data_IF_170053075199
#
_entry.id   IF_170053075199
#
_cell.length_a   1.000
_cell.length_b   1.000
_cell.length_c   1.000
_cell.angle_alpha   90.00
_cell.angle_beta   90.00
_cell.angle_gamma   90.00
#
_symmetry.space_group_name_H-M   'P 1'
#
loop_
_entity.id
_entity.type
_entity.pdbx_description
1 polymer ?
#
# COMPACT_ATOMS: atom_id res chain seq x y z
N UNK A 1 13.86 -33.29 49.26
CA UNK A 1 15.36 -33.79 49.02
C UNK A 1 15.71 -34.67 49.42
N UNK A 2 16.81 -35.44 49.43
CA UNK A 2 17.83 -34.77 48.24
C UNK A 2 17.93 -35.26 46.91
N UNK A 3 18.85 -35.34 46.16
CA UNK A 3 20.00 -34.35 46.22
C UNK A 3 20.98 -34.04 44.34
N UNK A 4 21.07 -32.76 44.41
CA UNK A 4 22.21 -32.61 43.51
C UNK A 4 23.77 -32.83 44.04
N UNK A 5 24.89 -33.03 43.26
CA UNK A 5 25.81 -32.34 43.05
C UNK A 5 26.22 -31.60 41.49
N UNK A 6 26.46 -30.77 41.06
CA UNK A 6 27.59 -29.74 41.06
C UNK A 6 28.79 -31.08 40.16
N UNK A 7 29.40 -30.38 39.14
CA UNK A 7 30.32 -28.89 38.84
C UNK A 7 31.82 -29.01 39.52
N UNK A 8 32.66 -28.01 39.14
CA UNK A 8 32.38 -27.93 37.51
C UNK A 8 34.05 -28.06 36.74
N UNK A 9 34.55 -26.99 36.09
CA UNK A 9 34.64 -25.86 35.23
C UNK A 9 35.33 -26.06 34.09
N UNK A 10 36.16 -25.29 33.13
CA UNK A 10 36.54 -23.37 33.13
C UNK A 10 36.13 -22.98 31.74
N UNK A 11 35.51 -22.29 31.59
CA UNK A 11 36.29 -20.82 31.52
C UNK A 11 37.49 -20.46 30.02
N UNK A 12 37.32 -19.84 28.91
CA UNK A 12 37.96 -18.57 28.42
C UNK A 12 36.37 -17.86 27.88
N UNK A 13 37.29 -16.11 27.94
CA UNK A 13 35.53 -15.14 27.70
C UNK A 13 36.19 -14.11 26.50
N UNK A 14 35.67 -13.53 25.56
CA UNK A 14 35.24 -12.85 25.35
C UNK A 14 36.10 -12.24 23.65
N UNK A 15 36.36 -11.26 23.12
CA UNK A 15 35.32 -10.13 22.79
C UNK A 15 34.75 -9.88 21.71
N UNK A 16 33.89 -9.05 22.37
CA UNK A 16 32.87 -8.53 21.04
C UNK A 16 33.48 -7.42 20.18
N UNK A 17 33.61 -7.37 18.62
CA UNK A 17 33.68 -6.30 17.73
C UNK A 17 33.07 -5.69 17.61
N UNK A 18 33.42 -4.06 17.54
CA UNK A 18 32.37 -2.73 16.89
C UNK A 18 33.02 -2.02 15.99
N UNK A 19 33.42 -2.01 15.02
CA UNK A 19 33.91 -0.96 13.60
C UNK A 19 32.87 0.22 14.09
N UNK A 20 33.51 1.40 14.38
CA UNK A 20 33.95 2.45 14.01
C UNK A 20 33.68 3.85 14.99
N UNK A 21 35.38 4.20 15.28
CA UNK A 21 35.71 5.36 16.15
C UNK A 21 37.18 5.96 15.32
N UNK A 22 36.61 6.87 14.66
CA UNK A 22 36.95 8.47 13.93
C UNK A 22 38.79 8.31 14.43
N UNK A 23 39.58 8.55 13.61
CA UNK A 23 40.54 9.67 13.50
C UNK A 23 40.29 10.47 12.41
N UNK A 24 40.88 11.58 12.06
CA UNK A 24 41.14 12.29 13.25
C UNK A 24 42.31 14.03 12.16
N UNK A 25 41.42 14.96 11.81
CA UNK A 25 41.95 16.00 10.90
C UNK A 25 41.72 16.66 10.79
N UNK A 26 41.56 18.07 11.28
CA UNK A 26 40.84 19.75 11.47
C UNK A 26 41.74 20.48 10.39
N UNK A 27 40.61 21.69 10.13
CA UNK A 27 41.12 22.78 9.36
C UNK A 27 39.71 23.59 9.17
N UNK A 28 39.62 24.44 9.84
CA UNK A 28 38.08 25.29 9.38
C UNK A 28 38.26 26.25 8.61
N UNK A 29 37.04 26.44 7.70
CA UNK A 29 36.88 27.93 7.10
C UNK A 29 35.05 28.16 7.63
N UNK A 30 34.41 28.95 7.79
CA UNK A 30 33.42 29.46 7.64
C UNK A 30 32.44 29.99 6.48
N UNK A 31 31.64 29.34 5.93
CA UNK A 31 30.92 30.47 5.62
C UNK A 31 28.96 30.16 4.98
N UNK A 32 28.02 31.12 5.42
CA UNK A 32 26.82 31.06 5.23
C UNK A 32 26.40 31.43 3.98
N UNK A 33 25.45 30.42 3.25
CA UNK A 33 25.01 30.67 1.89
C UNK A 33 23.67 29.35 2.20
N UNK A 34 22.71 29.36 2.27
CA UNK A 34 21.49 30.12 1.39
C UNK A 34 21.43 30.45 0.18
N UNK A 35 21.11 29.45 -0.29
CA UNK A 35 20.15 29.59 -1.80
C UNK A 35 19.26 28.43 -2.29
N UNK A 36 18.30 28.60 -2.87
CA UNK A 36 17.12 27.95 -3.94
C UNK A 36 17.89 27.16 -4.40
N UNK A 37 17.31 26.34 -4.31
CA UNK A 37 17.39 24.62 -5.80
C UNK A 37 16.21 24.54 -6.14
N UNK A 38 15.64 24.74 -7.32
CA UNK A 38 14.35 24.84 -8.22
C UNK A 38 13.94 23.62 -8.72
N UNK A 39 12.47 23.16 -8.22
CA UNK A 39 12.37 21.71 -8.96
C UNK A 39 12.08 21.75 -10.45
N UNK A 40 13.06 20.75 -10.97
CA UNK A 40 12.42 20.54 -12.88
C UNK A 40 11.67 20.49 -12.82
N UNK A 41 10.96 21.57 -14.00
CA UNK A 41 9.97 21.92 -14.57
C UNK A 41 8.94 20.54 -15.27
N UNK A 42 8.10 20.43 -14.96
CA UNK A 42 6.88 19.35 -15.11
C UNK A 42 6.87 19.44 -16.95
N UNK A 43 6.83 18.36 -17.64
CA UNK A 43 7.28 18.71 -19.33
C UNK A 43 5.91 18.56 -19.82
N UNK A 44 6.04 19.51 -20.26
CA UNK A 44 4.49 19.97 -21.85
C UNK A 44 4.79 18.89 -22.75
N UNK A 45 3.64 17.57 -22.63
CA UNK A 45 3.45 17.25 -23.52
C UNK A 45 2.37 17.61 -24.36
N UNK A 46 1.92 18.81 -24.43
CA UNK A 46 0.43 18.84 -25.32
C UNK A 46 0.95 20.09 -26.84
N UNK A 47 1.10 19.57 -27.79
CA UNK A 47 0.43 19.92 -29.06
C UNK A 47 1.37 19.61 -30.60
N UNK A 48 0.51 18.79 -31.55
CA UNK A 48 1.25 18.50 -32.75
C UNK A 48 0.08 18.23 -33.64
N UNK A 49 -0.63 18.82 -34.25
CA UNK A 49 -1.14 18.51 -36.00
C UNK A 49 -1.85 17.78 -36.04
N UNK A 50 -3.08 17.60 -36.59
CA UNK A 50 -4.18 16.61 -37.19
C UNK A 50 -4.10 16.82 -38.22
N UNK A 51 -3.65 15.48 -39.13
CA UNK A 51 -4.25 14.84 -40.39
C UNK A 51 -5.76 13.74 -40.57
N UNK A 52 -6.96 13.94 -41.48
CA UNK A 52 -7.68 13.05 -40.86
C UNK A 52 -7.43 11.18 -41.36
N UNK A 53 -8.07 10.29 -41.51
CA UNK A 53 -7.72 8.70 -41.32
C UNK A 53 -9.32 8.56 -41.67
N UNK A 54 -9.76 8.23 -42.93
CA UNK A 54 -11.28 7.59 -43.12
C UNK A 54 -11.08 6.05 -42.91
N UNK A 55 -11.26 5.48 -41.74
CA UNK A 55 -11.42 4.06 -41.65
C UNK A 55 -12.53 3.84 -40.23
N UNK A 56 -12.38 2.36 -40.06
CA UNK A 56 -13.35 1.60 -39.37
C UNK A 56 -13.32 2.08 -37.53
N UNK A 57 -14.25 2.66 -36.94
CA UNK A 57 -14.32 2.54 -35.47
C UNK A 57 -14.36 1.51 -35.18
N UNK A 58 -12.78 0.72 -34.84
CA UNK A 58 -12.96 0.08 -33.81
C UNK A 58 -12.92 0.15 -32.45
N UNK A 59 -13.70 0.01 -31.45
CA UNK A 59 -13.70 0.49 -30.11
C UNK A 59 -12.45 1.01 -29.58
N UNK A 60 -11.77 2.03 -29.66
CA UNK A 60 -10.74 2.50 -28.32
C UNK A 60 -11.56 2.78 -27.30
N UNK A 61 -11.28 1.68 -26.09
CA UNK A 61 -11.01 1.64 -25.10
C UNK A 61 -10.60 3.23 -24.47
N UNK A 62 -11.37 3.87 -23.63
CA UNK A 62 -10.95 5.11 -23.74
C UNK A 62 -9.63 5.01 -22.85
N UNK A 63 -8.56 5.87 -22.85
CA UNK A 63 -7.21 5.71 -22.50
C UNK A 63 -7.21 5.53 -20.92
N UNK A 64 -7.08 4.63 -20.60
CA UNK A 64 -7.54 4.60 -18.45
C UNK A 64 -6.33 5.41 -17.61
N UNK A 65 -7.38 6.99 -17.22
CA UNK A 65 -6.56 7.72 -16.92
C UNK A 65 -6.05 7.58 -15.44
N UNK A 66 -4.86 6.69 -15.34
CA UNK A 66 -4.60 6.05 -13.78
C UNK A 66 -4.39 7.39 -12.72
N UNK A 67 -5.43 7.38 -11.51
CA UNK A 67 -5.70 8.13 -10.46
C UNK A 67 -4.26 9.12 -9.89
N UNK A 68 -3.74 7.71 -9.66
CA UNK A 68 -2.22 7.42 -8.61
C UNK A 68 -1.02 8.53 -9.53
N UNK A 69 -0.49 9.52 -8.58
CA UNK A 69 0.05 10.15 -9.09
C UNK A 69 1.53 9.52 -8.05
N UNK A 70 2.32 9.00 -8.98
CA UNK A 70 3.58 8.60 -8.74
C UNK A 70 4.98 9.62 -7.77
N UNK A 71 4.83 9.11 -6.61
CA UNK A 71 5.62 9.87 -5.42
C UNK A 71 6.60 9.87 -4.65
N UNK A 72 7.38 10.13 -3.68
CA UNK A 72 7.96 9.46 -2.87
C UNK A 72 7.55 8.54 -1.68
N UNK A 73 6.17 9.31 -1.03
CA UNK A 73 5.13 8.49 -0.07
C UNK A 73 4.83 7.20 -0.66
N UNK A 74 4.40 6.90 -1.80
CA UNK A 74 4.12 5.63 -2.69
C UNK A 74 5.20 4.71 -2.63
N UNK A 75 6.56 5.06 -3.49
CA UNK A 75 7.85 4.42 -3.13
C UNK A 75 7.96 3.86 -1.72
N UNK A 76 7.74 5.05 -0.52
CA UNK A 76 9.00 5.00 0.49
C UNK A 76 8.00 4.00 1.36
N UNK A 77 6.30 3.49 0.76
CA UNK A 77 5.41 2.43 1.29
C UNK A 77 5.59 1.55 0.60
N UNK A 78 5.94 1.05 -1.03
CA UNK A 78 6.33 -0.06 -1.68
C UNK A 78 7.37 -0.95 -1.23
N UNK A 79 8.50 -0.42 -0.82
CA UNK A 79 9.34 -0.47 0.01
C UNK A 79 9.22 -1.20 1.21
N UNK A 80 8.41 -0.97 2.49
CA UNK A 80 8.35 -0.97 3.69
C UNK A 80 7.38 -2.41 3.68
N UNK A 81 6.27 -2.25 2.31
CA UNK A 81 5.76 -3.59 2.74
C UNK A 81 6.05 -4.81 1.76
N UNK A 82 6.83 -4.54 0.95
CA UNK A 82 8.25 -5.33 0.22
C UNK A 82 8.88 -6.49 1.89
N UNK A 83 9.27 -5.19 2.02
CA UNK A 83 10.42 -6.00 3.26
C UNK A 83 9.18 -6.15 4.31
N UNK A 84 8.35 -6.12 4.56
CA UNK A 84 7.28 -7.23 5.74
C UNK A 84 6.96 -8.12 5.22
N UNK A 85 6.51 -8.34 3.58
CA UNK A 85 6.21 -9.46 3.06
C UNK A 85 7.21 -10.63 3.38
N UNK A 86 8.64 -9.87 2.58
CA UNK A 86 9.65 -11.21 2.75
C UNK A 86 10.39 -11.39 4.21
N UNK A 87 9.79 -10.46 5.40
CA UNK A 87 10.41 -10.70 6.43
C UNK A 87 9.94 -11.76 7.47
N UNK A 88 8.49 -11.57 7.20
CA UNK A 88 7.26 -12.54 7.70
C UNK A 88 7.53 -13.57 6.82
N UNK A 89 7.30 -13.93 5.70
CA UNK A 89 7.16 -14.90 4.92
C UNK A 89 8.54 -15.90 4.90
N UNK A 90 9.37 -15.17 4.97
CA UNK A 90 11.25 -15.40 4.43
C UNK A 90 11.36 -15.43 2.81
N UNK A 91 10.27 -15.01 2.06
CA UNK A 91 10.55 -15.20 1.01
C UNK A 91 9.87 -14.18 -0.41
N UNK A 92 10.57 -13.48 -1.06
CA UNK A 92 9.75 -11.53 -1.43
C UNK A 92 8.06 -12.08 -2.38
N UNK A 93 7.84 -13.50 -2.58
CA UNK A 93 6.85 -14.15 -2.75
C UNK A 93 5.45 -14.36 -1.60
N UNK A 94 4.72 -14.61 -1.93
CA UNK A 94 3.30 -14.79 -0.92
C UNK A 94 3.52 -16.57 -1.05
N UNK A 95 3.20 -17.00 -1.99
CA UNK A 95 3.33 -18.33 -1.82
C UNK A 95 4.81 -18.87 -2.39
N UNK A 96 4.69 -20.26 -1.11
CA UNK A 96 5.82 -20.53 -0.76
C UNK A 96 6.83 -21.79 -1.99
N UNK A 97 7.81 -21.12 -2.25
CA UNK A 97 9.00 -22.59 -2.79
C UNK A 97 8.45 -23.72 -3.67
N UNK A 98 7.73 -24.44 -2.92
CA UNK A 98 7.24 -26.02 -3.56
C UNK A 98 6.84 -25.54 -5.36
N UNK A 99 6.74 -24.04 -5.68
CA UNK A 99 5.83 -24.33 -7.08
C UNK A 99 6.92 -23.96 -7.68
N UNK A 100 8.08 -23.05 -7.75
CA UNK A 100 8.96 -22.47 -7.96
C UNK A 100 10.27 -23.33 -8.67
N UNK A 101 10.19 -23.28 -10.01
CA UNK A 101 11.41 -23.75 -10.48
C UNK A 101 12.68 -23.24 -10.12
N UNK A 102 13.78 -24.05 -10.24
CA UNK A 102 15.56 -23.36 -9.64
C UNK A 102 16.17 -22.90 -10.64
N UNK A 103 15.40 -21.69 -11.50
CA UNK A 103 16.04 -20.95 -12.39
C UNK A 103 14.74 -20.16 -13.33
N UNK A 104 13.66 -19.69 -12.38
CA UNK A 104 12.41 -19.18 -12.69
C UNK A 104 13.33 -17.53 -13.55
N UNK A 105 12.43 -17.45 -15.08
CA UNK A 105 12.02 -16.42 -15.71
C UNK A 105 10.51 -16.16 -15.24
N UNK A 106 10.80 -14.49 -14.84
CA UNK A 106 9.37 -13.92 -13.90
C UNK A 106 9.70 -12.71 -14.22
N UNK A 107 8.51 -12.65 -14.46
CA UNK A 107 7.38 -11.00 -15.35
C UNK A 107 6.66 -10.47 -13.95
N UNK A 108 7.09 -9.08 -13.63
CA UNK A 108 6.53 -8.56 -12.89
C UNK A 108 5.51 -7.38 -13.44
N UNK A 109 4.32 -7.54 -13.56
CA UNK A 109 3.20 -6.33 -13.90
C UNK A 109 2.92 -5.52 -13.36
N UNK A 110 3.09 -4.05 -14.23
CA UNK A 110 3.21 -3.22 -12.85
C UNK A 110 3.84 -2.59 -11.74
N UNK A 111 5.35 -3.02 -12.47
CA UNK A 111 6.64 -3.23 -11.09
C UNK A 111 6.44 -1.37 -10.36
N UNK A 112 6.10 -0.77 -10.73
CA UNK A 112 5.87 0.50 -10.12
C UNK A 112 7.86 1.27 -10.28
N UNK A 113 8.13 1.41 -8.91
CA UNK A 113 9.83 1.83 -8.82
C UNK A 113 10.28 0.57 -8.91
N UNK A 114 9.74 -0.86 -9.05
CA UNK A 114 10.96 -1.76 -9.11
C UNK A 114 11.28 -2.41 -7.70
N UNK A 115 10.40 -2.07 -6.83
CA UNK A 115 11.19 -2.93 -5.30
C UNK A 115 11.34 -4.53 -5.84
N UNK A 116 9.93 -4.88 -6.18
CA UNK A 116 9.57 -6.06 -5.71
C UNK A 116 10.76 -7.21 -6.88
N UNK A 117 10.76 -6.26 -8.03
CA UNK A 117 11.70 -7.28 -8.98
C UNK A 117 13.24 -6.92 -8.11
N UNK A 118 13.67 -5.90 -7.57
CA UNK A 118 15.04 -5.96 -7.30
C UNK A 118 15.17 -6.85 -6.06
N UNK A 119 13.85 -6.93 -4.88
CA UNK A 119 14.34 -7.68 -3.57
C UNK A 119 14.19 -9.29 -4.83
N UNK A 120 13.60 -9.75 -5.44
CA UNK A 120 13.57 -10.96 -6.20
C UNK A 120 14.55 -11.66 -6.47
N UNK A 121 15.33 -10.81 -7.64
CA UNK A 121 16.83 -10.81 -8.12
C UNK A 121 17.36 -11.08 -7.41
N UNK A 122 17.81 -9.96 -6.25
CA UNK A 122 18.58 -10.59 -5.15
C UNK A 122 18.36 -11.72 -4.29
N UNK A 123 17.47 -12.56 -4.15
CA UNK A 123 16.74 -13.50 -3.51
C UNK A 123 16.69 -14.54 -3.85
N UNK A 124 16.97 -14.60 -5.46
CA UNK A 124 16.91 -16.09 -6.10
C UNK A 124 18.44 -15.63 -6.88
N UNK A 125 18.99 -14.72 -6.45
CA UNK A 125 20.58 -15.09 -6.29
C UNK A 125 21.07 -15.78 -5.13
N UNK A 126 20.95 -15.19 -3.91
CA UNK A 126 21.30 -15.90 -2.62
C UNK A 126 20.79 -17.25 -2.58
N UNK A 127 20.05 -17.98 -2.97
CA UNK A 127 19.35 -19.36 -2.83
C UNK A 127 19.76 -20.05 -3.89
N UNK A 128 19.76 -19.73 -4.61
CA UNK A 128 20.16 -20.49 -6.05
C UNK A 128 21.68 -20.55 -6.25
N UNK A 129 22.32 -19.99 -5.74
CA UNK A 129 23.82 -19.62 -6.42
C UNK A 129 24.89 -20.32 -6.78
N UNK A 130 24.43 -21.89 -6.22
CA UNK A 130 25.35 -22.94 -6.74
C UNK A 130 24.51 -23.93 -8.44
N UNK A 131 23.97 -23.11 -8.98
CA UNK A 131 23.83 -23.33 -10.39
C UNK A 131 24.16 -22.63 -11.60
N UNK A 132 24.65 -23.15 -12.58
CA UNK A 132 25.08 -22.47 -13.52
C UNK A 132 24.49 -21.51 -14.57
N UNK A 133 23.39 -21.21 -14.05
CA UNK A 133 22.14 -20.30 -14.86
C UNK A 133 21.70 -19.53 -13.84
N UNK A 134 21.50 -18.08 -13.96
CA UNK A 134 21.01 -17.45 -13.13
C UNK A 134 19.41 -17.30 -13.57
N UNK A 135 18.71 -17.12 -12.05
CA UNK A 135 17.26 -16.86 -12.55
C UNK A 135 17.35 -14.94 -12.93
N UNK A 136 16.36 -15.13 -13.94
CA UNK A 136 15.54 -13.83 -14.62
C UNK A 136 14.39 -12.82 -14.22
N UNK A 137 14.31 -11.73 -14.16
CA UNK A 137 13.30 -10.70 -13.35
C UNK A 137 13.09 -10.11 -14.46
N UNK A 138 11.76 -9.59 -15.23
CA UNK A 138 11.35 -8.33 -16.36
C UNK A 138 9.80 -7.83 -15.11
N UNK A 139 10.97 -6.26 -15.22
CA UNK A 139 10.26 -5.72 -14.40
C UNK A 139 9.35 -4.63 -15.52
N UNK A 140 7.64 -5.08 -15.65
CA UNK A 140 7.01 -4.20 -16.65
C UNK A 140 6.16 -2.68 -16.01
N UNK A 141 6.12 -1.76 -16.57
CA UNK A 141 5.32 -0.61 -16.31
C UNK A 141 4.91 -0.35 -17.09
N UNK A 142 3.82 1.15 -16.71
CA UNK A 142 4.16 1.94 -17.91
C UNK A 142 4.57 3.32 -18.27
N UNK A 143 5.23 3.40 -16.69
CA UNK A 143 6.03 4.83 -16.42
C UNK A 143 7.30 4.55 -16.36
N UNK A 144 8.16 4.92 -17.12
CA UNK A 144 9.93 4.87 -17.11
C UNK A 144 10.69 5.79 -15.85
N UNK A 145 10.60 4.57 -14.33
CA UNK A 145 10.52 5.52 -13.18
C UNK A 145 11.59 4.50 -12.11
N UNK A 146 12.00 3.67 -13.02
CA UNK A 146 13.06 2.35 -11.66
C UNK A 146 14.15 2.90 -11.75
N UNK A 147 14.96 2.29 -11.21
CA UNK A 147 16.25 3.19 -10.81
C UNK A 147 17.19 2.83 -11.68
N UNK A 148 18.47 2.89 -12.16
CA UNK A 148 19.10 2.67 -13.00
C UNK A 148 20.24 2.13 -11.39
N UNK A 149 20.44 0.44 -12.05
CA UNK A 149 20.97 -0.01 -10.48
C UNK A 149 22.47 0.13 -10.71
N UNK A 150 23.03 0.14 -12.37
CA UNK A 150 24.27 0.25 -12.69
C UNK A 150 25.18 1.50 -11.70
N UNK A 151 24.49 2.06 -11.72
CA UNK A 151 24.79 4.01 -11.72
C UNK A 151 24.84 4.35 -9.91
N UNK A 152 23.66 2.98 -9.32
CA UNK A 152 23.70 2.93 -7.62
C UNK A 152 24.74 1.67 -7.58
N UNK A 153 25.60 1.36 -8.04
CA UNK A 153 26.80 -0.34 -7.74
C UNK A 153 25.97 -1.48 -7.36
N UNK A 154 24.80 -1.73 -7.78
CA UNK A 154 24.29 -2.61 -7.87
C UNK A 154 24.48 -3.60 -9.31
N UNK A 155 25.42 -3.61 -9.82
CA UNK A 155 26.01 -4.63 -11.30
C UNK A 155 25.35 -6.40 -11.16
N UNK A 156 25.64 -6.50 -9.89
CA UNK A 156 25.21 -8.14 -9.78
C UNK A 156 23.99 -8.16 -10.07
N UNK A 157 22.71 -7.18 -9.46
CA UNK A 157 21.52 -7.36 -9.82
C UNK A 157 20.96 -6.55 -11.20
N UNK A 158 21.58 -5.66 -11.36
CA UNK A 158 21.61 -5.55 -13.18
C UNK A 158 22.01 -6.25 -13.96
N UNK A 159 22.41 -7.51 -13.85
CA UNK A 159 23.09 -8.58 -14.74
C UNK A 159 21.46 -9.67 -14.94
N UNK A 160 20.36 -9.59 -13.84
CA UNK A 160 19.45 -10.72 -13.99
C UNK A 160 18.07 -9.74 -13.54
N UNK A 161 18.08 -8.38 -13.75
CA UNK A 161 16.74 -7.36 -13.77
C UNK A 161 16.83 -6.66 -14.82
N UNK A 162 15.93 -7.04 -16.08
CA UNK A 162 15.45 -6.09 -17.04
C UNK A 162 13.98 -5.35 -17.06
N UNK A 163 14.02 -3.76 -17.40
CA UNK A 163 13.13 -2.97 -17.16
C UNK A 163 12.48 -2.93 -18.37
N UNK A 164 11.41 -2.79 -18.70
CA UNK A 164 10.22 -2.87 -19.92
C UNK A 164 9.25 -1.83 -19.90
N UNK A 165 8.86 -1.32 -21.01
CA UNK A 165 7.72 -0.44 -20.89
C UNK A 165 6.88 -0.63 -21.95
N UNK A 166 6.04 -0.31 -21.63
CA UNK A 166 4.48 -0.34 -22.35
C UNK A 166 2.73 -0.49 -21.65
N UNK A 167 1.60 -0.10 -21.88
CA UNK A 167 0.69 -0.24 -22.03
C UNK A 167 0.31 -1.56 -21.96
N UNK A 168 -0.08 -2.17 -21.25
CA UNK A 168 -0.57 -3.17 -21.25
C UNK A 168 -2.13 -3.17 -20.90
N UNK A 169 -2.88 -2.36 -21.36
CA UNK A 169 -3.88 -2.91 -21.74
C UNK A 169 -3.98 -2.60 -23.56
N UNK A 170 -2.85 -2.18 -24.39
CA UNK A 170 -2.81 -2.57 -25.49
C UNK A 170 -2.35 -3.85 -26.05
N UNK A 171 -1.62 -4.85 -24.93
CA UNK A 171 -1.09 -6.10 -25.14
C UNK A 171 0.39 -6.22 -24.20
N UNK A 172 0.85 -6.86 -24.22
CA UNK A 172 2.55 -7.70 -23.58
C UNK A 172 3.24 -7.52 -24.66
N UNK A 173 4.14 -6.91 -24.87
CA UNK A 173 5.29 -6.91 -25.85
C UNK A 173 6.51 -8.58 -25.70
N UNK A 174 6.00 -9.57 -25.16
CA UNK A 174 6.59 -10.71 -24.94
C UNK A 174 5.99 -11.58 -26.01
N UNK A 175 7.18 -13.06 -26.31
CA UNK A 175 6.33 -13.71 -26.94
C UNK A 175 5.42 -14.77 -25.80
N UNK A 176 4.90 -15.69 -27.12
CA UNK A 176 3.57 -16.86 -25.76
C UNK A 176 5.02 -17.65 -25.14
N UNK A 177 4.47 -18.26 -24.05
CA UNK A 177 5.45 -19.10 -22.91
C UNK A 177 6.47 -18.83 -22.76
N UNK A 178 6.77 -17.52 -22.76
CA UNK A 178 7.83 -16.72 -21.97
C UNK A 178 8.35 -16.88 -20.78
N UNK A 179 7.85 -16.63 -19.80
CA UNK A 179 7.36 -16.93 -18.21
C UNK A 179 7.42 -18.25 -17.30
N UNK A 180 7.98 -18.36 -16.25
CA UNK A 180 7.61 -19.40 -15.83
C UNK A 180 7.08 -18.99 -14.44
N UNK A 181 6.47 -17.56 -14.00
CA UNK A 181 5.95 -16.67 -12.94
C UNK A 181 5.48 -15.73 -13.84
N UNK A 182 4.14 -15.54 -13.28
CA UNK A 182 3.97 -13.76 -13.79
C UNK A 182 3.87 -13.10 -12.30
N UNK A 183 4.54 -12.02 -11.73
CA UNK A 183 3.84 -11.59 -10.30
C UNK A 183 2.93 -10.20 -10.73
N UNK A 184 2.19 -9.75 -9.62
CA UNK A 184 1.98 -8.91 -9.65
C UNK A 184 1.10 -8.40 -8.39
N UNK A 185 1.60 -6.90 -7.94
CA UNK A 185 1.01 -6.33 -6.68
C UNK A 185 0.16 -5.15 -6.94
N UNK A 186 -1.14 -4.83 -6.44
CA UNK A 186 -1.85 -3.68 -6.71
C UNK A 186 -2.23 -2.80 -7.39
N UNK A 187 -2.57 -3.53 -8.55
CA UNK A 187 -3.02 -3.81 -10.07
C UNK A 187 -4.34 -3.23 -10.15
N UNK A 188 -5.39 -3.14 -9.27
CA UNK A 188 -6.77 -2.99 -8.90
C UNK A 188 -7.18 -1.76 -9.90
N UNK A 189 -6.24 -0.50 -9.74
CA UNK A 189 -6.19 0.51 -10.78
C UNK A 189 -6.16 -0.10 -12.08
N UNK A 190 -5.18 -0.69 -12.53
CA UNK A 190 -5.05 -0.89 -14.14
C UNK A 190 -5.37 -2.30 -14.66
N UNK A 191 -6.33 -3.23 -14.48
CA UNK A 191 -5.86 -5.00 -14.66
C UNK A 191 -5.89 -5.28 -16.21
N UNK A 192 -4.97 -5.68 -16.82
CA UNK A 192 -4.98 -6.36 -17.88
C UNK A 192 -5.86 -7.28 -18.47
N UNK A 193 -6.23 -7.93 -19.21
CA UNK A 193 -6.87 -9.09 -19.81
C UNK A 193 -5.88 -10.04 -19.36
N UNK A 194 -6.67 -11.26 -18.61
CA UNK A 194 -5.87 -12.48 -17.54
C UNK A 194 -5.58 -13.06 -18.99
N UNK A 195 -6.22 -13.66 -20.17
CA UNK A 195 -5.83 -13.89 -20.99
C UNK A 195 -4.46 -13.66 -22.05
N UNK A 196 -4.11 -12.60 -22.10
CA UNK A 196 -2.84 -12.19 -21.87
C UNK A 196 -1.81 -12.47 -20.87
N UNK A 197 -2.38 -12.73 -19.53
CA UNK A 197 -1.21 -13.37 -18.48
C UNK A 197 -1.34 -14.94 -19.03
N UNK A 198 -2.04 -15.62 -19.16
CA UNK A 198 -2.40 -16.45 -19.61
C UNK A 198 -1.18 -17.15 -20.88
N UNK A 199 -1.43 -16.26 -21.55
CA UNK A 199 -0.73 -15.98 -23.38
C UNK A 199 1.14 -16.36 -22.80
N UNK A 200 1.69 -15.74 -22.13
CA UNK A 200 3.07 -15.62 -21.96
C UNK A 200 3.41 -16.03 -20.47
N UNK A 201 2.45 -17.04 -19.96
CA UNK A 201 2.91 -18.37 -18.61
C UNK A 201 3.26 -19.55 -20.09
N UNK A 202 4.44 -19.84 -19.24
CA UNK A 202 4.22 -21.48 -20.14
C UNK A 202 3.33 -22.38 -19.41
N UNK A 203 3.30 -23.32 -19.73
CA UNK A 203 2.21 -25.02 -19.68
C UNK A 203 3.00 -25.13 -18.25
N UNK A 204 2.37 -25.31 -17.06
CA UNK A 204 2.60 -25.06 -15.73
C UNK A 204 3.42 -24.43 -14.80
N UNK A 205 3.42 -22.93 -15.95
CA UNK A 205 3.66 -21.90 -14.91
C UNK A 205 2.65 -21.04 -14.22
N UNK A 206 3.17 -20.01 -13.28
CA UNK A 206 1.78 -19.56 -12.46
C UNK A 206 1.68 -18.24 -11.98
N UNK A 207 0.98 -17.68 -12.34
CA UNK A 207 0.13 -16.14 -11.68
C UNK A 207 0.37 -16.05 -10.25
N UNK A 208 1.03 -15.28 -9.14
CA UNK A 208 0.90 -14.82 -7.59
C UNK A 208 0.16 -13.36 -8.34
N UNK A 209 -0.71 -12.78 -7.64
CA UNK A 209 -1.38 -11.48 -7.97
C UNK A 209 -2.01 -11.32 -6.69
N UNK A 210 -1.44 -9.89 -5.74
CA UNK A 210 -1.97 -9.69 -4.63
C UNK A 210 -2.81 -8.12 -5.18
N UNK A 211 -4.05 -8.23 -4.73
CA UNK A 211 -4.66 -6.74 -5.03
C UNK A 211 -5.26 -6.97 -3.98
N UNK A 212 -5.97 -5.02 -3.82
CA UNK A 212 -6.61 -4.37 -2.67
C UNK A 212 -7.85 -3.95 -3.16
N UNK A 213 -8.91 -3.62 -2.57
CA UNK A 213 -10.34 -2.58 -2.40
C UNK A 213 -9.79 -0.96 -2.25
N UNK A 214 -9.74 -0.34 -3.25
CA UNK A 214 -9.52 0.80 -3.27
C UNK A 214 -10.69 1.81 -2.62
N UNK A 215 -10.23 2.04 -0.95
CA UNK A 215 -11.03 2.45 0.27
C UNK A 215 -10.56 4.02 0.37
N UNK A 216 -11.51 4.44 0.43
CA UNK A 216 -11.38 5.88 1.54
C UNK A 216 -11.65 5.52 2.69
N UNK A 217 -10.99 5.90 3.97
CA UNK A 217 -11.22 5.97 5.50
C UNK A 217 -12.28 7.13 5.35
N UNK A 218 -13.31 6.99 5.89
CA UNK A 218 -14.14 7.67 6.73
C UNK A 218 -15.26 7.04 7.67
N UNK A 219 -14.84 7.64 8.62
CA UNK A 219 -15.14 7.00 9.99
C UNK A 219 -17.03 7.26 10.15
N UNK A 220 -17.62 6.36 10.20
CA UNK A 220 -18.85 6.49 10.24
C UNK A 220 -19.33 6.50 11.94
N UNK A 221 -19.30 7.92 12.37
CA UNK A 221 -20.12 7.78 13.58
C UNK A 221 -21.28 7.54 13.62
N UNK A 222 -22.28 7.40 14.79
CA UNK A 222 -23.54 6.87 14.64
C UNK A 222 -24.36 8.28 14.70
N UNK A 223 -25.64 8.63 14.75
CA UNK A 223 -26.34 9.78 14.17
C UNK A 223 -26.42 10.74 15.27
N UNK A 224 -26.03 11.73 14.95
CA UNK A 224 -26.11 13.21 15.60
C UNK A 224 -27.15 13.42 16.46
N UNK A 225 -27.26 13.01 17.79
CA UNK A 225 -28.51 13.64 18.30
C UNK A 225 -28.01 15.43 18.24
N UNK A 226 -29.43 15.81 17.56
CA UNK A 226 -28.50 17.41 17.34
C UNK A 226 -28.94 18.47 18.44
N UNK A 227 -28.39 18.15 19.63
CA UNK A 227 -28.47 18.68 20.41
C UNK A 227 -28.12 20.80 19.97
N UNK A 228 -28.77 21.08 19.85
CA UNK A 228 -28.87 23.25 19.85
C UNK A 228 -28.05 23.75 20.10
N UNK A 229 -26.59 23.69 20.54
CA UNK A 229 -25.60 24.12 20.67
C UNK A 229 -25.46 25.43 19.57
N UNK A 230 -25.49 26.77 19.47
CA UNK A 230 -25.23 27.41 18.47
C UNK A 230 -23.73 27.70 19.13
N UNK A 231 -22.91 27.25 18.31
CA UNK A 231 -21.02 27.26 18.60
C UNK A 231 -21.65 29.14 17.90
N UNK A 232 -20.55 29.60 19.05
CA UNK A 232 -19.36 31.19 18.36
C UNK A 232 -18.14 30.05 18.40
N UNK A 233 -17.48 29.59 17.07
CA UNK A 233 -16.05 29.01 16.52
C UNK A 233 -15.82 30.23 16.49
N UNK A 234 -14.80 30.95 17.03
CA UNK A 234 -14.06 32.14 17.14
C UNK A 234 -13.05 31.95 15.53
N UNK A 235 -12.41 30.60 15.35
CA UNK A 235 -11.27 29.81 14.44
C UNK A 235 -12.06 30.57 13.42
N UNK A 236 -11.92 31.39 13.08
CA UNK A 236 -12.49 31.84 11.80
C UNK A 236 -11.04 31.83 10.57
N UNK A 237 -11.08 30.83 9.86
CA UNK A 237 -10.02 30.34 9.02
C UNK A 237 -10.16 31.30 7.70
N UNK A 238 -9.21 32.25 7.68
CA UNK A 238 -9.16 33.36 6.82
C UNK A 238 -8.92 32.43 5.25
N UNK A 239 -9.93 32.42 4.23
CA UNK A 239 -10.18 32.21 2.58
C UNK A 239 -10.41 30.74 2.74
N UNK A 240 -11.20 30.19 4.02
CA UNK A 240 -12.18 29.00 3.55
C UNK A 240 -13.69 29.63 3.73
N UNK A 241 -14.19 28.76 2.81
CA UNK A 241 -15.90 29.09 2.69
C UNK A 241 -16.48 29.18 4.18
N UNK A 242 -17.45 29.90 4.74
CA UNK A 242 -18.33 29.87 5.39
C UNK A 242 -19.12 28.53 5.88
N UNK A 243 -19.59 27.85 4.80
CA UNK A 243 -19.97 26.32 4.86
C UNK A 243 -19.26 25.75 5.41
N UNK A 244 -17.68 25.57 5.71
CA UNK A 244 -17.05 24.63 6.29
C UNK A 244 -16.26 25.59 7.82
N UNK A 245 -17.23 26.42 8.29
CA UNK A 245 -17.00 26.75 9.57
C UNK A 245 -17.04 26.42 10.86
N UNK A 246 -18.04 25.68 10.73
CA UNK A 246 -18.78 24.82 11.98
C UNK A 246 -18.61 23.65 11.47
N UNK A 247 -17.72 22.97 10.53
CA UNK A 247 -17.52 21.73 10.18
C UNK A 247 -16.87 20.52 11.16
N UNK A 248 -17.81 19.33 10.90
CA UNK A 248 -16.55 18.46 11.93
C UNK A 248 -15.87 18.16 10.70
N UNK A 249 -14.38 18.36 11.81
CA UNK A 249 -12.98 18.18 11.26
C UNK A 249 -12.65 16.63 11.09
N UNK A 250 -14.01 15.84 11.57
CA UNK A 250 -13.65 13.78 11.10
C UNK A 250 -15.02 13.80 10.44
N UNK A 251 -15.55 14.54 9.87
CA UNK A 251 -16.59 14.09 8.44
C UNK A 251 -15.98 14.43 7.39
N UNK A 252 -15.59 13.74 6.87
CA UNK A 252 -15.01 13.45 5.77
C UNK A 252 -16.23 12.93 4.14
N UNK A 253 -17.58 13.18 4.60
CA UNK A 253 -18.32 12.68 3.66
C UNK A 253 -18.15 13.30 2.35
N UNK A 254 -18.05 14.49 1.92
CA UNK A 254 -17.84 15.47 0.85
C UNK A 254 -16.63 14.45 0.29
N UNK A 255 -15.17 13.96 0.87
CA UNK A 255 -14.37 13.53 0.08
C UNK A 255 -14.34 12.08 -0.33
N UNK A 256 -15.87 11.31 0.83
CA UNK A 256 -15.65 9.75 0.01
C UNK A 256 -16.59 9.77 -1.04
N UNK A 257 -17.55 11.11 -0.85
CA UNK A 257 -18.31 11.11 -2.54
C UNK A 257 -17.91 11.33 -3.36
N UNK A 258 -16.73 11.94 -2.83
CA UNK A 258 -15.88 12.43 -4.51
C UNK A 258 -14.87 11.63 -5.18
N UNK A 259 -14.48 10.25 -3.76
CA UNK A 259 -13.44 9.45 -4.27
C UNK A 259 -14.06 8.17 -4.71
N UNK A 260 -15.71 7.99 -4.31
CA UNK A 260 -16.36 7.65 -5.26
C UNK A 260 -16.56 7.81 -6.62
N UNK A 261 -17.45 8.91 -6.43
CA UNK A 261 -16.93 9.22 -8.13
C UNK A 261 -16.01 9.24 -8.88
N UNK A 262 -15.13 9.31 -8.16
CA UNK A 262 -13.70 8.92 -9.10
C UNK A 262 -13.35 7.60 -9.35
N UNK A 263 -13.40 6.96 -8.79
CA UNK A 263 -13.75 5.44 -9.19
C UNK A 263 -14.82 5.09 -10.33
N UNK A 264 -15.73 5.40 -10.10
CA UNK A 264 -16.62 5.23 -10.78
C UNK A 264 -16.77 5.58 -12.39
N UNK A 265 -16.40 7.41 -12.86
CA UNK A 265 -16.13 7.59 -13.68
C UNK A 265 -14.81 7.24 -14.57
N UNK A 266 -13.94 6.48 -14.14
CA UNK A 266 -12.57 5.46 -14.38
C UNK A 266 -13.20 4.28 -14.39
N UNK A 267 -14.47 3.86 -13.88
CA UNK A 267 -15.10 2.36 -14.36
C UNK A 267 -14.26 1.19 -13.33
N UNK A 268 -14.01 2.04 -12.39
CA UNK A 268 -12.82 1.09 -10.99
C UNK A 268 -14.14 0.14 -10.17
N UNK A 269 -13.88 -0.89 -10.21
CA UNK A 269 -14.87 -1.17 -9.30
C UNK A 269 -15.03 -1.94 -7.84
N UNK A 270 -15.28 -1.25 -7.26
CA UNK A 270 -15.52 -1.33 -5.68
C UNK A 270 -15.29 -2.49 -4.38
N UNK A 271 -15.86 -3.36 -5.63
CA UNK A 271 -16.49 -4.73 -5.47
C UNK A 271 -15.01 -6.39 -5.90
N UNK A 272 -14.33 -5.51 -6.56
CA UNK A 272 -13.34 -6.27 -7.77
C UNK A 272 -13.41 -7.75 -6.86
N UNK A 273 -12.03 -8.15 -5.50
CA UNK A 273 -11.98 -8.78 -4.96
C UNK A 273 -13.32 -10.14 -4.84
N UNK A 274 -14.28 -9.90 -5.20
CA UNK A 274 -15.39 -10.65 -5.22
C UNK A 274 -15.95 -11.07 -6.76
N UNK A 275 -15.63 -10.79 -7.33
CA UNK A 275 -15.57 -10.98 -8.77
C UNK A 275 -14.83 -11.59 -9.41
N UNK A 276 -13.74 -11.31 -9.73
CA UNK A 276 -12.31 -11.95 -9.69
C UNK A 276 -12.28 -13.59 -10.24
N UNK A 277 -12.61 -13.84 -8.66
CA UNK A 277 -12.95 -15.58 -8.53
C UNK A 277 -13.39 -16.32 -10.30
N UNK A 278 -14.14 -15.89 -10.27
CA UNK A 278 -15.07 -16.31 -11.75
C UNK A 278 -14.14 -16.06 -12.76
N UNK A 279 -13.69 -15.40 -13.12
CA UNK A 279 -12.98 -14.79 -14.26
C UNK A 279 -11.42 -15.70 -13.94
N UNK A 280 -10.79 -15.57 -12.99
CA UNK A 280 -9.95 -16.79 -12.61
C UNK A 280 -10.25 -17.90 -13.39
N UNK A 281 -11.28 -18.48 -12.60
CA UNK A 281 -11.87 -20.31 -12.71
C UNK A 281 -12.23 -19.90 -14.71
N UNK A 282 -12.27 -18.85 -15.45
CA UNK A 282 -12.42 -19.33 -16.47
C UNK A 282 -11.15 -19.34 -17.67
N UNK A 283 -9.93 -19.18 -17.43
CA UNK A 283 -8.84 -18.96 -17.64
C UNK A 283 -7.82 -19.57 -17.78
N UNK A 284 -7.67 -19.73 -15.89
CA UNK A 284 -6.79 -20.73 -15.60
C UNK A 284 -7.33 -22.36 -14.62
N UNK A 285 -6.40 -23.02 -14.38
CA UNK A 285 -6.40 -24.75 -14.21
C UNK A 285 -6.81 -24.75 -12.76
N UNK A 286 -5.44 -24.77 -12.12
CA UNK A 286 -5.27 -24.90 -10.46
C UNK A 286 -5.69 -23.49 -10.17
N UNK A 287 -6.35 -23.01 -9.14
CA UNK A 287 -6.56 -21.42 -9.22
C UNK A 287 -6.81 -21.82 -7.22
N UNK A 288 -6.12 -21.54 -6.42
CA UNK A 288 -5.71 -20.97 -4.86
C UNK A 288 -6.38 -19.14 -4.93
N UNK A 289 -6.95 -19.11 -3.77
CA UNK A 289 -7.10 -17.75 -3.25
C UNK A 289 -7.28 -17.58 -2.20
N UNK A 290 -6.75 -16.71 -1.20
CA UNK A 290 -6.99 -15.94 -0.19
C UNK A 290 -8.35 -15.90 0.30
N UNK A 291 -8.80 -15.94 1.86
CA UNK A 291 -9.80 -15.56 2.07
C UNK A 291 -9.99 -13.69 1.81
N UNK A 292 -10.59 -13.18 2.10
CA UNK A 292 -10.29 -11.34 2.04
C UNK A 292 -10.01 -11.10 3.53
N UNK A 293 -8.77 -10.14 3.44
CA UNK A 293 -8.62 -9.97 4.68
C UNK A 293 -8.46 -8.78 4.53
N UNK A 294 -9.11 -8.53 5.45
CA UNK A 294 -9.68 -6.72 6.25
C UNK A 294 -8.96 -6.59 7.49
N UNK A 295 -8.07 -5.54 7.16
CA UNK A 295 -7.26 -4.80 8.07
C UNK A 295 -8.35 -3.40 8.43
N UNK A 296 -8.85 -3.68 9.81
CA UNK A 296 -10.15 -2.20 9.94
C UNK A 296 -9.53 -1.10 10.75
N UNK A 297 -10.28 0.22 10.51
CA UNK A 297 -9.56 1.17 10.52
C UNK A 297 -9.40 1.74 12.44
N UNK A 298 -8.25 1.74 12.61
CA UNK A 298 -8.15 1.94 13.89
C UNK A 298 -8.81 3.32 14.57
N UNK A 299 -9.13 2.87 16.05
CA UNK A 299 -9.86 4.21 16.76
C UNK A 299 -8.78 5.59 16.91
N UNK A 300 -9.57 6.74 17.12
CA UNK A 300 -9.33 8.40 17.06
C UNK A 300 -8.42 7.70 18.52
N UNK A 301 -7.29 8.71 18.89
CA UNK A 301 -6.39 8.55 20.13
C UNK A 301 -6.92 9.41 21.30
N UNK A 302 -8.10 9.90 21.07
CA UNK A 302 -9.24 10.74 21.71
C UNK A 302 -10.72 9.54 22.49
N UNK A 303 -11.04 8.84 21.36
CA UNK A 303 -11.62 7.43 21.84
C UNK A 303 -10.74 6.92 22.68
N UNK A 304 -11.75 7.37 24.63
CA UNK A 304 -11.38 6.47 25.29
C UNK A 304 -12.11 4.95 25.30
N UNK A 305 -11.10 3.76 26.10
CA UNK A 305 -11.50 2.74 26.59
C UNK A 305 -12.76 2.64 27.09
N UNK A 306 -13.85 1.71 26.19
CA UNK A 306 -15.33 1.36 26.86
C UNK A 306 -15.04 0.27 28.00
N UNK A 307 -15.40 0.20 28.69
CA UNK A 307 -15.29 -0.82 30.05
C UNK A 307 -15.57 -2.32 29.37
N UNK A 308 -15.00 -3.37 29.68
CA UNK A 308 -14.52 -4.34 29.01
C UNK A 308 -16.12 -5.37 29.12
N UNK A 309 -16.95 -5.34 29.85
CA UNK A 309 -18.63 -5.48 29.34
C UNK A 309 -19.79 -4.50 28.47
N UNK A 310 -18.94 -4.27 27.51
CA UNK A 310 -19.34 -4.09 26.35
C UNK A 310 -18.99 -4.42 24.77
N UNK A 311 -17.39 -5.37 24.68
CA UNK A 311 -16.92 -5.96 23.75
C UNK A 311 -17.63 -7.33 23.62
N UNK A 312 -18.00 -8.51 24.49
CA UNK A 312 -18.70 -9.55 24.50
C UNK A 312 -19.43 -10.06 23.40
N UNK A 313 -20.06 -8.79 22.64
CA UNK A 313 -21.32 -9.70 21.69
C UNK A 313 -20.88 -9.06 20.43
N UNK A 314 -19.55 -8.40 20.19
CA UNK A 314 -18.91 -8.31 18.76
C UNK A 314 -18.07 -9.45 18.66
N UNK A 315 -18.53 -10.24 17.51
CA UNK A 315 -17.75 -11.77 17.87
C UNK A 315 -17.11 -11.19 16.20
N UNK A 316 -16.28 -10.91 16.00
CA UNK A 316 -15.84 -10.82 14.19
C UNK A 316 -15.72 -12.61 14.19
N UNK A 317 -16.29 -12.30 13.24
CA UNK A 317 -16.38 -13.96 12.25
C UNK A 317 -15.37 -14.35 11.60
N UNK A 318 -13.99 -13.87 12.14
CA UNK A 318 -12.36 -14.78 11.67
C UNK A 318 -12.65 -16.39 10.90
N UNK A 319 -13.49 -15.88 9.40
CA UNK A 319 -13.58 -16.99 8.56
C UNK A 319 -11.95 -17.99 8.22
N UNK A 320 -12.29 -18.97 9.27
CA UNK A 320 -11.13 -19.83 9.75
C UNK A 320 -11.16 -21.25 9.58
N UNK A 321 -11.94 -21.49 8.40
CA UNK A 321 -12.47 -22.97 8.39
C UNK A 321 -11.73 -23.50 6.79
N UNK A 322 -11.22 -24.86 6.87
CA UNK A 322 -10.16 -24.68 5.84
C UNK A 322 -9.54 -24.72 5.17
N UNK A 323 -7.77 -25.34 5.70
CA UNK A 323 -6.82 -24.79 5.37
C UNK A 323 -6.23 -25.39 3.87
N UNK A 324 -5.62 -24.43 2.96
CA UNK A 324 -4.94 -24.45 2.97
C UNK A 324 -4.38 -23.09 2.91
N UNK A 325 -2.66 -22.90 2.97
CA UNK A 325 -1.83 -22.05 2.89
C UNK A 325 -2.44 -20.44 3.63
N UNK A 326 -1.11 -20.48 5.13
CA UNK A 326 -1.51 -19.79 5.93
C UNK A 326 -1.27 -18.13 5.74
N UNK A 327 -1.61 -17.12 5.54
CA UNK A 327 -1.78 -15.65 5.09
C UNK A 327 -2.00 -14.97 6.31
N UNK A 328 -2.01 -15.51 7.31
CA UNK A 328 -1.99 -14.51 8.73
C UNK A 328 -0.46 -14.40 9.38
N UNK A 329 0.72 -15.39 8.45
CA UNK A 329 1.76 -14.79 8.86
C UNK A 329 1.96 -13.21 7.85
N UNK A 330 1.36 -12.86 7.27
CA UNK A 330 1.74 -11.10 6.91
C UNK A 330 1.38 -10.00 7.42
N UNK A 331 0.30 -10.66 8.86
CA UNK A 331 0.36 -10.23 10.11
C UNK A 331 0.78 -10.33 11.67
N UNK A 332 1.61 -10.93 11.13
CA UNK A 332 2.49 -10.90 12.33
C UNK A 332 2.54 -12.23 13.16
N UNK A 333 2.82 -13.52 13.37
CA UNK A 333 2.45 -14.52 13.94
C UNK A 333 2.92 -14.75 15.01
N UNK A 334 2.39 -13.19 16.28
CA UNK A 334 2.53 -13.33 17.82
C UNK A 334 1.15 -12.31 18.52
N UNK A 335 0.43 -13.25 19.52
CA UNK A 335 -0.27 -12.98 20.32
C UNK A 335 -2.02 -12.32 19.81
N UNK A 336 -2.87 -12.85 19.92
CA UNK A 336 -4.30 -12.36 19.95
C UNK A 336 -4.51 -11.01 20.28
N UNK A 337 -3.83 -10.39 21.16
CA UNK A 337 -3.51 -9.16 21.97
C UNK A 337 -2.83 -7.95 20.42
N UNK A 338 -1.79 -8.51 20.14
CA UNK A 338 -1.37 -7.83 19.14
C UNK A 338 -1.63 -7.35 17.95
N UNK A 339 -2.51 -8.34 17.51
CA UNK A 339 -3.12 -8.63 15.88
C UNK A 339 -4.06 -7.43 16.02
N UNK A 340 -4.96 -7.26 17.15
CA UNK A 340 -5.83 -6.11 17.57
C UNK A 340 -5.45 -4.86 17.83
N UNK A 341 -4.42 -4.59 18.28
CA UNK A 341 -3.91 -3.34 18.78
C UNK A 341 -3.09 -2.25 17.57
N UNK A 342 -2.29 -3.57 16.61
CA UNK A 342 -1.28 -2.80 15.54
C UNK A 342 -1.48 -3.26 13.88
N UNK A 343 -2.42 -4.39 13.96
CA UNK A 343 -2.64 -4.93 12.20
C UNK A 343 -3.56 -3.30 11.37
N UNK A 344 -4.25 -3.25 12.30
CA UNK A 344 -4.49 -1.43 11.33
C UNK A 344 -3.79 -0.55 10.64
N UNK A 345 -2.82 -0.61 11.48
CA UNK A 345 -2.16 0.89 11.15
C UNK A 345 -1.17 0.84 9.74
N UNK A 346 -0.43 -0.15 9.65
CA UNK A 346 -0.13 -0.06 8.31
C UNK A 346 -0.26 -0.29 7.41
N UNK A 347 -1.57 -0.78 7.38
CA UNK A 347 -2.60 -1.08 6.28
C UNK A 347 -2.97 0.26 6.09
N UNK A 348 -3.34 1.01 7.34
CA UNK A 348 -3.85 2.55 7.28
C UNK A 348 -2.58 3.24 6.06
N UNK A 349 -1.44 3.41 6.96
CA UNK A 349 -0.30 4.13 6.44
C UNK A 349 -0.45 4.36 4.42
N UNK A 350 -0.94 2.91 4.28
CA UNK A 350 -0.62 2.98 2.49
C UNK A 350 -2.10 3.46 2.00
N UNK A 351 -3.23 3.21 2.60
CA UNK A 351 -4.20 3.80 1.97
C UNK A 351 -4.27 5.17 2.34
N UNK A 352 -3.46 5.84 3.09
CA UNK A 352 -3.68 7.09 2.98
C UNK A 352 -2.45 7.61 2.02
N UNK A 353 -1.47 6.73 1.79
CA UNK A 353 -0.79 7.50 0.55
C UNK A 353 -1.28 7.46 -0.50
N UNK A 354 -2.07 6.38 -0.88
CA UNK A 354 -2.30 5.95 -1.97
C UNK A 354 -4.10 6.78 -2.31
N UNK A 355 -4.67 7.50 -1.09
CA UNK A 355 -5.45 8.61 -1.25
C UNK A 355 -5.31 9.85 -1.98
N UNK A 356 -3.95 10.10 -1.12
CA UNK A 356 -3.10 11.63 -1.32
C UNK A 356 -2.58 11.65 -2.63
N UNK A 357 -1.68 10.04 -3.07
CA UNK A 357 -1.58 10.20 -4.81
C UNK A 357 -2.69 10.44 -5.69
N UNK A 358 -3.89 10.12 -5.41
CA UNK A 358 -4.96 10.45 -6.01
C UNK A 358 -5.82 11.80 -5.64
N UNK A 359 -5.14 12.77 -5.02
CA UNK A 359 -5.88 13.70 -4.51
C UNK A 359 -6.52 14.44 -5.95
N UNK A 360 -5.62 14.69 -6.54
CA UNK A 360 -5.70 15.54 -8.13
C UNK A 360 -7.24 15.05 -9.06
N UNK A 361 -6.90 13.41 -8.45
CA UNK A 361 -8.28 13.14 -9.68
C UNK A 361 -9.33 12.80 -8.76
N UNK A 362 -9.12 13.31 -7.42
CA UNK A 362 -10.35 13.39 -6.48
C UNK A 362 -10.78 14.99 -6.69
N UNK A 363 -9.96 15.97 -6.87
CA UNK A 363 -10.53 17.40 -7.00
C UNK A 363 -11.25 17.35 -8.19
N UNK A 364 -10.93 16.89 -9.03
CA UNK A 364 -11.50 17.18 -10.53
C UNK A 364 -13.33 16.23 -10.43
N UNK A 365 -13.53 15.48 -9.49
CA UNK A 365 -14.73 14.99 -9.32
C UNK A 365 -15.27 16.34 -8.02
N UNK A 366 -14.54 16.41 -7.26
CA UNK A 366 -15.32 17.23 -6.06
C UNK A 366 -15.59 18.52 -6.75
N UNK A 367 -14.77 19.09 -7.36
CA UNK A 367 -15.14 20.62 -8.25
C UNK A 367 -16.52 20.08 -8.75
N UNK A 368 -16.70 19.36 -9.39
CA UNK A 368 -17.71 18.80 -10.17
C UNK A 368 -19.17 18.87 -9.58
N UNK A 369 -19.15 18.12 -8.46
CA UNK A 369 -20.35 18.05 -7.55
C UNK A 369 -20.36 19.16 -6.60
N UNK A 370 -19.36 19.90 -5.91
CA UNK A 370 -19.59 20.77 -4.71
C UNK A 370 -18.75 22.20 -5.65
N UNK A 371 -19.78 22.77 -6.29
CA UNK A 371 -19.49 24.03 -7.26
C UNK A 371 -19.26 25.38 -6.40
N UNK A 372 -19.66 25.16 -5.27
CA UNK A 372 -19.41 26.48 -4.17
C UNK A 372 -18.68 26.65 -3.22
N UNK A 373 -17.86 25.38 -3.43
CA UNK A 373 -16.58 25.27 -2.79
C UNK A 373 -15.40 25.26 -3.57
N UNK A 374 -13.74 25.55 -3.01
CA UNK A 374 -12.60 25.99 -4.01
C UNK A 374 -12.00 24.98 -3.81
N UNK A 375 -10.63 24.98 -4.59
CA UNK A 375 -9.56 24.27 -4.23
C UNK A 375 -9.02 24.33 -2.76
N UNK A 376 -8.65 25.68 -2.36
CA UNK A 376 -8.66 25.39 -0.86
C UNK A 376 -9.76 24.95 0.12
N UNK A 377 -10.80 25.11 0.04
CA UNK A 377 -11.68 24.35 1.04
C UNK A 377 -11.76 23.20 0.63
N UNK A 378 -11.54 22.11 -0.43
CA UNK A 378 -10.90 20.59 -0.74
C UNK A 378 -9.77 20.82 -0.06
N UNK A 379 -8.83 21.28 0.08
CA UNK A 379 -7.26 21.08 0.63
C UNK A 379 -7.43 21.11 1.48
N UNK A 380 -8.48 21.88 2.06
CA UNK A 380 -8.50 22.25 3.85
C UNK A 380 -9.18 20.66 4.20
N UNK A 381 -10.46 20.40 3.73
CA UNK A 381 -10.73 18.79 3.79
C UNK A 381 -9.65 18.25 3.85
N UNK A 382 -8.82 17.91 3.09
CA UNK A 382 -7.99 16.65 2.85
C UNK A 382 -6.46 16.62 4.15
N UNK A 383 -6.40 17.78 4.41
CA UNK A 383 -5.76 18.05 5.26
C UNK A 383 -6.31 17.53 7.06
N UNK A 384 -7.63 18.03 7.06
CA UNK A 384 -8.49 17.21 8.21
C UNK A 384 -8.32 16.29 8.37
N UNK A 385 -8.49 15.57 6.94
CA UNK A 385 -8.41 13.85 6.65
C UNK A 385 -7.20 13.63 7.02
N UNK A 386 -5.90 14.01 6.58
CA UNK A 386 -4.48 13.48 6.88
C UNK A 386 -4.72 13.28 8.51
N UNK A 387 -4.61 14.52 9.21
CA UNK A 387 -4.61 14.79 10.74
C UNK A 387 -5.81 13.74 10.94
N UNK A 388 -7.05 13.17 10.50
CA UNK A 388 -7.57 12.46 11.58
C UNK A 388 -6.91 10.68 11.04
N UNK A 389 -6.60 10.44 10.13
CA UNK A 389 -6.19 9.54 9.59
C UNK A 389 -4.86 9.03 10.46
N UNK A 390 -3.55 9.73 10.40
CA UNK A 390 -2.55 10.02 11.22
C UNK A 390 -2.74 9.87 12.53
N UNK A 391 -3.95 10.48 13.62
CA UNK A 391 -4.61 10.22 14.55
C UNK A 391 -4.18 8.78 14.84
N UNK A 392 -5.62 8.05 14.33
CA UNK A 392 -5.97 7.16 13.72
C UNK A 392 -4.53 6.04 14.36
N UNK A 393 -3.76 5.77 13.02
CA UNK A 393 -2.22 5.42 12.88
C UNK A 393 -1.83 5.61 14.14
N UNK A 394 -1.61 6.39 15.14
CA UNK A 394 -0.93 6.73 16.86
C UNK A 394 0.45 6.05 16.41
N UNK A 395 0.72 6.18 15.62
CA UNK A 395 2.38 5.82 15.16
C UNK A 395 3.67 6.66 16.34
N UNK A 396 3.17 7.98 17.00
CA UNK A 396 4.15 8.61 17.87
C UNK A 396 3.86 8.27 19.40
N UNK A 397 3.14 7.94 19.74
CA UNK A 397 2.82 7.32 21.12
C UNK A 397 3.15 5.96 21.00
N UNK A 398 3.15 5.15 20.30
CA UNK A 398 3.76 3.61 20.11
C UNK A 398 5.37 3.43 19.99
N UNK A 399 5.86 4.53 19.19
CA UNK A 399 7.42 4.59 18.82
C UNK A 399 7.85 5.07 20.34
N UNK A 400 7.12 6.43 20.74
CA UNK A 400 7.51 6.72 21.77
C UNK A 400 7.48 5.76 23.36
N UNK A 401 5.96 4.69 23.29
CA UNK A 401 6.73 3.44 24.15
C UNK A 401 7.58 2.64 24.19
N UNK A 402 7.63 1.59 22.86
CA UNK A 402 7.98 0.42 22.64
C UNK A 402 9.64 1.24 22.44
N UNK A 403 9.77 2.03 22.01
CA UNK A 403 11.44 2.36 21.30
C UNK A 403 11.55 3.80 22.85
N UNK A 404 11.19 4.06 23.85
CA UNK A 404 10.97 5.02 24.43
C UNK A 404 11.82 6.04 23.80
N UNK A 405 11.47 6.58 22.26
CA UNK A 405 11.90 7.65 21.45
C UNK A 405 11.20 8.84 21.72
N UNK A 406 11.48 10.18 22.06
CA UNK A 406 11.98 11.52 22.16
C UNK A 406 11.63 12.22 21.01
N UNK A 407 10.32 11.97 20.86
CA UNK A 407 8.87 12.31 19.83
C UNK A 407 9.44 13.97 19.80
N UNK A 408 9.47 14.27 19.08
CA UNK A 408 9.43 16.19 19.19
C UNK A 408 7.93 16.88 18.99
N UNK A 409 7.71 17.31 19.91
CA UNK A 409 6.34 17.76 20.29
C UNK A 409 6.11 18.84 19.75
N UNK A 410 7.30 19.78 18.50
CA UNK A 410 6.55 20.64 18.72
C UNK A 410 7.14 21.32 16.30
N UNK A 411 7.24 19.85 15.76
CA UNK A 411 7.28 19.29 14.42
C UNK A 411 6.19 19.38 13.66
N UNK A 412 5.22 19.12 14.67
CA UNK A 412 3.76 19.52 13.52
C UNK A 412 2.49 20.49 14.12
N UNK A 413 2.88 21.61 14.45
CA UNK A 413 1.87 22.85 14.94
C UNK A 413 0.50 22.44 14.01
N UNK A 414 0.38 22.99 13.25
CA UNK A 414 -0.30 22.30 12.27
C UNK A 414 -1.17 21.77 12.92
N UNK A 415 -1.25 19.99 13.21
CA UNK A 415 -1.83 18.85 13.90
C UNK A 415 -2.09 19.05 15.36
N UNK A 416 -1.05 19.48 16.24
CA UNK A 416 -1.27 20.02 17.21
C UNK A 416 -2.76 21.04 17.54
N UNK A 417 -2.43 22.40 16.53
CA UNK A 417 -3.90 22.91 16.43
C UNK A 417 -5.28 22.55 16.06
N UNK A 418 -4.91 21.48 14.94
CA UNK A 418 -6.23 20.57 14.87
C UNK A 418 -6.50 19.89 16.26
N UNK A 419 -5.40 18.89 17.18
CA UNK A 419 -6.04 18.28 17.86
C UNK A 419 -6.80 18.80 19.18
N UNK A 420 -6.49 20.49 18.86
CA UNK A 420 -6.96 21.34 19.89
C UNK A 420 -8.15 21.87 19.33
N UNK A 421 -8.50 22.04 18.41
CA UNK A 421 -9.45 22.55 17.75
C UNK A 421 -10.68 20.70 17.96
N UNK A 422 -10.28 19.88 17.48
CA UNK A 422 -11.58 18.73 17.67
C UNK A 422 -11.60 18.18 19.35
N UNK A 423 -10.69 18.82 20.25
CA UNK A 423 -10.89 18.49 21.75
C UNK A 423 -12.51 19.31 22.30
N UNK A 424 -12.59 20.76 21.49
CA UNK A 424 -13.30 21.51 21.24
C UNK A 424 -14.41 20.77 21.16
N UNK A 425 -14.82 19.72 19.78
CA UNK A 425 -15.77 19.03 19.66
C UNK A 425 -16.52 18.62 20.04
N UNK A 426 -15.24 17.16 21.34
CA UNK A 426 -15.55 16.11 22.13
C UNK A 426 -16.20 16.69 23.33
N UNK A 427 -15.35 17.89 23.94
CA UNK A 427 -15.97 18.57 25.00
C UNK A 427 -17.71 18.91 24.73
N UNK A 428 -18.02 19.57 23.78
CA UNK A 428 -19.28 20.17 23.77
C UNK A 428 -20.33 19.31 22.99
N UNK A 429 -20.32 18.48 21.91
CA UNK A 429 -21.17 17.29 21.65
C UNK A 429 -21.64 16.02 22.83
N UNK A 430 -20.12 15.76 24.02
CA UNK A 430 -20.83 15.90 25.17
C UNK A 430 -21.07 13.77 24.91
N UNK A 431 -20.58 13.73 23.08
CA UNK A 431 -20.54 11.94 23.02
C UNK A 431 -19.35 11.93 22.94
N UNK A 432 -18.87 11.19 24.26
CA UNK A 432 -17.65 10.39 24.21
C UNK A 432 -18.15 9.21 24.14
N UNK A 433 -17.13 8.62 23.19
CA UNK A 433 -16.92 7.28 22.96
C UNK A 433 -18.17 6.31 22.31
N UNK A 434 -19.26 7.09 21.48
CA UNK A 434 -19.69 6.06 20.41
C UNK A 434 -18.83 5.96 19.65
N UNK A 435 -18.41 4.56 19.53
CA UNK A 435 -17.34 3.80 18.70
C UNK A 435 -17.34 4.13 17.47
N UNK A 436 -16.37 4.73 16.40
CA UNK A 436 -16.50 4.57 15.18
C UNK A 436 -17.15 3.66 14.09
N UNK A 437 -18.61 3.39 13.78
CA UNK A 437 -18.77 1.84 13.29
C UNK A 437 -17.39 1.16 12.61
N UNK A 438 -17.10 -0.14 13.25
CA UNK A 438 -15.92 -1.01 12.47
C UNK A 438 -16.47 -1.19 11.34
N UNK A 439 -15.11 -0.88 10.28
CA UNK A 439 -15.01 -0.67 8.63
C UNK A 439 -13.58 -1.08 8.81
N UNK A 440 -13.32 -1.38 7.49
CA UNK A 440 -12.13 -1.84 7.01
C UNK A 440 -11.29 -0.54 6.31
N UNK A 441 -10.10 0.06 6.90
CA UNK A 441 -9.10 0.91 6.38
C UNK A 441 -8.54 -0.07 4.93
N UNK A 442 -8.06 -1.36 5.18
CA UNK A 442 -8.01 -1.73 3.96
C UNK A 442 -8.68 -2.84 3.48
N UNK A 443 -8.77 -3.61 2.27
CA UNK A 443 -9.17 -5.08 2.16
C UNK A 443 -8.53 -6.14 1.22
N UNK A 444 -8.10 -7.14 1.37
CA UNK A 444 -6.83 -7.57 0.14
C UNK A 444 -6.94 -9.02 -0.34
N UNK A 445 -6.69 -9.44 -0.95
CA UNK A 445 -6.74 -10.98 -1.28
C UNK A 445 -5.93 -11.13 -2.48
N UNK A 446 -4.83 -12.25 -2.60
CA UNK A 446 -3.97 -13.29 -3.16
C UNK A 446 -4.69 -14.08 -3.79
N UNK A 447 -3.92 -14.36 -5.23
CA UNK A 447 -4.89 -15.33 -5.99
C UNK A 447 -3.33 -16.19 -6.40
N UNK A 448 -3.52 -17.79 -6.38
CA UNK A 448 -1.82 -17.96 -6.82
C UNK A 448 -3.02 -18.71 -8.14
N UNK A 449 -2.54 -18.53 -9.44
CA UNK A 449 -2.94 -19.37 -10.38
C UNK A 449 -2.08 -20.05 -11.63
N UNK A 450 -2.66 -21.22 -12.34
CA UNK A 450 -1.64 -22.10 -13.11
C UNK A 450 -2.60 -22.52 -14.09
N UNK A 451 -1.31 -21.96 -15.13
CA UNK A 451 -1.25 -22.39 -16.74
C UNK A 451 -1.64 -23.56 -16.94
N UNK A 452 -2.76 -23.96 -17.61
CA UNK A 452 -2.97 -25.45 -18.26
C UNK A 452 -1.61 -26.46 -18.42
N UNK A 453 -1.23 -27.52 -17.57
CA UNK A 453 -0.02 -28.34 -18.18
C UNK A 453 -0.50 -28.94 -19.97
N UNK A 454 0.10 -28.49 -20.61
CA UNK A 454 0.34 -29.37 -22.17
C UNK A 454 0.41 -31.16 -21.84
N UNK A 455 -0.96 -31.56 -21.98
CA UNK A 455 -0.89 -33.01 -22.02
C UNK A 455 0.16 -33.91 -22.30
N UNK A 456 0.92 -34.84 -21.34
CA UNK A 456 1.65 -35.28 -21.88
C UNK A 456 1.79 -36.18 -23.10
N UNK A 457 2.37 -35.90 -24.07
CA UNK A 457 2.48 -36.90 -25.03
C UNK A 457 3.00 -38.52 -25.05
N UNK A 458 2.09 -39.18 -24.63
CA UNK A 458 2.39 -40.25 -24.62
C UNK A 458 3.27 -41.40 -25.35
N UNK A 459 4.29 -41.45 -25.11
CA UNK A 459 5.85 -41.91 -25.89
C UNK A 459 5.09 -43.57 -26.04
N UNK A 460 4.89 -43.56 -27.33
CA UNK A 460 4.56 -44.71 -28.13
C UNK A 460 5.59 -45.63 -28.78
#
# INVERSE_FOLDING_TARGET
MPSKPLASSSIHSRDSYNPFSTSGGTTSSTRLLTEESSEPASASYLNQTGKHPTSRKQYRIPKVYYPLQINRRIRDTEIWENALIQLTTGHPMISALERVPSRPLILELACGYGVWSILAAQYFEAVYSNFLQESQVTGFDLQNIQPSLKDLGYDDVAKRLTWVHGDMLEGLPFPDESFDIVKSQYIELCIPEFKEIDRVLKPGGFLELTLQTPIFPCPRFPPRLKFSSKRSCETFKPGISSQLQDHDPRDHSLLKEAFDAMLDARHLNPQLLKLLPDTFNSVFEDVLMSPICHAMLPPSSLVRELPDNVVGDMTVSTCMEDKPFDISVLFLPTNEELEIEYGGRLPLNATINLVLACKDAIWEQFEAINQSLKRNDFEYLMDNWEYDMRDRMNMSDAIKEHLQWKCNTDAEPERKSWRTELLKYHEADGIWDALPIPQPCRSMRIFIASKRSKPSESVS
#
